data_IF_324892712973
#
_entry.id   IF_324892712973
#
_cell.length_a   1.000
_cell.length_b   1.000
_cell.length_c   1.000
_cell.angle_alpha   90.00
_cell.angle_beta   90.00
_cell.angle_gamma   90.00
#
_symmetry.space_group_name_H-M   'P 1'
#
loop_
_entity.id
_entity.type
_entity.pdbx_description
1 polymer ?
#
# COMPACT_ATOMS: atom_id res chain seq x y z
N UNK A 1 17.34 -10.24 -16.15
CA UNK A 1 15.61 -9.82 -16.66
C UNK A 1 15.36 -8.80 -17.61
N UNK A 2 14.65 -8.39 -18.19
CA UNK A 2 14.09 -6.96 -18.81
C UNK A 2 12.63 -6.72 -18.29
N UNK A 3 12.35 -7.34 -18.16
CA UNK A 3 10.44 -6.99 -17.37
C UNK A 3 10.49 -7.72 -16.22
N UNK A 4 9.60 -7.33 -15.45
CA UNK A 4 9.38 -8.12 -13.76
C UNK A 4 7.95 -8.31 -13.43
N UNK A 5 7.47 -9.27 -13.64
CA UNK A 5 5.97 -9.06 -13.45
C UNK A 5 5.66 -9.56 -12.33
N UNK A 6 5.04 -8.50 -11.42
CA UNK A 6 4.50 -8.92 -9.76
C UNK A 6 3.60 -8.91 -9.51
N UNK A 7 3.01 -9.85 -8.36
CA UNK A 7 1.76 -9.77 -7.57
C UNK A 7 1.90 -10.34 -6.28
N UNK A 8 0.88 -11.00 -5.73
CA UNK A 8 0.94 -11.65 -4.41
C UNK A 8 -0.20 -12.58 -4.55
N UNK A 9 0.09 -13.42 -3.61
CA UNK A 9 -1.26 -14.60 -3.63
C UNK A 9 -2.20 -14.49 -2.18
N UNK A 10 -1.26 -13.78 -1.43
CA UNK A 10 -1.84 -13.86 -0.02
C UNK A 10 -3.40 -13.31 0.28
N UNK A 11 -3.84 -13.45 0.66
CA UNK A 11 -5.12 -12.19 0.71
C UNK A 11 -5.76 -11.72 2.10
N UNK A 12 -5.88 -10.72 2.26
CA UNK A 12 -6.66 -10.07 4.60
C UNK A 12 -7.34 -11.20 5.00
N UNK A 13 -8.01 -12.51 4.17
CA UNK A 13 -9.32 -13.05 4.30
C UNK A 13 -8.82 -14.17 5.29
N UNK A 14 -9.53 -14.13 6.71
CA UNK A 14 -9.72 -15.59 7.53
C UNK A 14 -9.50 -16.48 7.20
N UNK A 15 -9.03 -17.49 7.77
CA UNK A 15 -9.13 -19.02 7.40
C UNK A 15 -10.60 -19.02 7.39
N UNK A 16 -11.40 -20.50 6.58
CA UNK A 16 -12.62 -20.72 6.68
C UNK A 16 -13.94 -19.41 5.69
N UNK A 17 -13.20 -18.77 5.29
CA UNK A 17 -14.20 -17.68 4.87
C UNK A 17 -14.65 -18.15 3.52
N UNK A 18 -13.95 -19.64 2.96
CA UNK A 18 -14.52 -19.81 1.55
C UNK A 18 -15.83 -21.25 2.26
N UNK A 19 -15.99 -21.52 3.23
CA UNK A 19 -17.27 -22.32 3.73
C UNK A 19 -18.58 -21.71 3.82
N UNK A 20 -18.27 -19.82 3.66
CA UNK A 20 -19.76 -18.85 3.59
C UNK A 20 -19.82 -17.83 2.21
N UNK A 21 -18.61 -17.63 1.66
CA UNK A 21 -18.67 -17.58 0.36
C UNK A 21 -17.12 -17.89 -0.48
N UNK A 22 -17.79 -19.30 -0.84
CA UNK A 22 -16.90 -19.38 -1.69
C UNK A 22 -16.91 -18.61 -3.27
N UNK A 23 -15.99 -18.98 -3.63
CA UNK A 23 -15.90 -18.60 -5.20
C UNK A 23 -17.15 -19.05 -5.75
N UNK A 24 -17.31 -17.84 -7.10
CA UNK A 24 -18.65 -18.16 -7.94
C UNK A 24 -18.92 -17.37 -9.12
N UNK A 25 -18.77 -17.75 -10.03
CA UNK A 25 -19.18 -17.03 -11.31
C UNK A 25 -20.43 -16.88 -12.14
N UNK A 26 -21.13 -15.98 -12.24
CA UNK A 26 -22.00 -15.57 -12.59
C UNK A 26 -22.39 -14.95 -13.74
N UNK A 27 -22.50 -15.12 -15.25
CA UNK A 27 -22.50 -14.26 -16.22
C UNK A 27 -21.06 -13.98 -16.36
N UNK A 28 -20.94 -12.09 -16.57
CA UNK A 28 -19.25 -11.56 -16.42
C UNK A 28 -18.96 -11.09 -15.15
N UNK A 29 -19.61 -11.73 -14.07
CA UNK A 29 -19.10 -11.31 -12.74
C UNK A 29 -18.82 -12.68 -11.79
N UNK A 30 -17.40 -12.57 -11.74
CA UNK A 30 -16.50 -13.30 -10.36
C UNK A 30 -16.80 -12.45 -8.95
N UNK A 31 -17.08 -13.64 -8.27
CA UNK A 31 -16.63 -13.17 -6.83
C UNK A 31 -16.06 -14.43 -5.97
N UNK A 32 -15.46 -13.74 -4.97
CA UNK A 32 -14.92 -14.57 -4.28
C UNK A 32 -13.82 -14.01 -3.46
N UNK A 33 -13.18 -14.41 -2.17
CA UNK A 33 -12.21 -13.94 -0.95
C UNK A 33 -10.99 -13.67 -1.98
N UNK A 34 -10.15 -12.60 -2.05
CA UNK A 34 -9.21 -12.13 -3.32
C UNK A 34 -9.35 -12.39 -4.80
N UNK A 35 -10.56 -12.58 -5.08
CA UNK A 35 -10.68 -12.83 -6.90
C UNK A 35 -10.17 -11.82 -7.31
N UNK A 36 -10.55 -10.38 -6.85
CA UNK A 36 -9.68 -8.96 -7.39
C UNK A 36 -8.85 -8.57 -6.89
N UNK A 37 -8.57 -9.14 -5.40
CA UNK A 37 -7.06 -8.38 -4.63
C UNK A 37 -6.64 -9.74 -4.80
N UNK A 38 -5.44 -10.06 -5.23
CA UNK A 38 -4.92 -9.64 -6.48
C UNK A 38 -5.30 -11.04 -7.42
N UNK A 39 -5.95 -12.35 -7.66
CA UNK A 39 -5.74 -13.58 -7.97
C UNK A 39 -6.32 -13.46 -9.24
N UNK A 40 -7.27 -12.37 -9.47
CA UNK A 40 -7.62 -12.48 -11.18
C UNK A 40 -6.09 -11.87 -11.88
N UNK A 41 -5.59 -10.95 -11.30
CA UNK A 41 -3.95 -10.31 -12.04
C UNK A 41 -3.04 -11.24 -11.81
N UNK A 42 -2.76 -12.28 -11.20
CA UNK A 42 -2.13 -13.41 -11.34
C UNK A 42 -2.60 -14.24 -12.94
N UNK A 43 -4.21 -14.69 -12.73
CA UNK A 43 -4.72 -15.19 -13.83
C UNK A 43 -4.37 -14.49 -14.92
N UNK A 44 -4.32 -13.45 -15.54
CA UNK A 44 -4.00 -12.23 -16.18
C UNK A 44 -2.38 -12.72 -16.87
N UNK A 45 -1.89 -12.45 -15.48
CA UNK A 45 -0.40 -12.48 -15.75
C UNK A 45 0.26 -13.76 -16.25
N UNK A 46 -0.44 -15.44 -16.13
CA UNK A 46 0.14 -16.30 -16.24
C UNK A 46 -0.43 -16.50 -17.79
N UNK A 47 -2.05 -15.66 -17.98
CA UNK A 47 -2.76 -16.13 -19.29
C UNK A 47 -1.76 -14.98 -20.42
N UNK A 48 -1.29 -14.06 -20.32
CA UNK A 48 -0.30 -13.16 -20.89
C UNK A 48 0.93 -13.48 -21.56
N UNK A 49 1.38 -13.98 -20.42
CA UNK A 49 3.28 -14.83 -20.50
C UNK A 49 2.55 -16.02 -21.98
N UNK A 50 1.53 -16.65 -21.14
CA UNK A 50 1.57 -18.34 -21.94
C UNK A 50 1.55 -17.76 -23.35
N UNK A 51 1.12 -16.84 -24.06
CA UNK A 51 1.07 -16.27 -25.41
C UNK A 51 2.63 -16.03 -25.63
N UNK A 52 3.78 -15.82 -25.00
CA UNK A 52 4.81 -15.10 -25.76
C UNK A 52 5.50 -16.91 -26.46
N UNK A 53 6.34 -16.31 -27.22
CA UNK A 53 7.39 -17.72 -28.30
C UNK A 53 8.34 -17.73 -27.03
N UNK A 54 8.54 -17.09 -26.58
CA UNK A 54 10.13 -17.15 -25.50
C UNK A 54 9.86 -16.59 -24.25
N UNK A 55 10.44 -16.85 -23.01
CA UNK A 55 10.47 -16.32 -21.63
C UNK A 55 12.16 -15.63 -21.84
N UNK A 56 12.41 -15.63 -22.37
CA UNK A 56 13.61 -14.81 -22.09
C UNK A 56 13.74 -13.38 -22.05
N UNK A 57 14.25 -12.74 -20.87
CA UNK A 57 13.94 -11.59 -19.86
C UNK A 57 12.71 -11.40 -19.05
N UNK A 58 12.37 -12.67 -19.22
CA UNK A 58 10.74 -12.40 -18.14
C UNK A 58 11.28 -12.80 -16.94
N UNK A 59 10.92 -12.26 -15.88
CA UNK A 59 10.95 -12.43 -14.44
C UNK A 59 9.37 -12.64 -14.00
N UNK A 60 8.82 -13.56 -12.83
CA UNK A 60 7.83 -13.67 -12.36
C UNK A 60 7.95 -13.53 -10.72
N UNK A 61 7.65 -12.71 -9.94
CA UNK A 61 7.51 -12.61 -8.75
C UNK A 61 6.04 -12.80 -8.39
N UNK A 62 5.81 -13.06 -7.63
CA UNK A 62 5.06 -13.70 -6.40
C UNK A 62 5.03 -13.86 -5.28
N UNK A 63 4.37 -12.78 -4.48
CA UNK A 63 4.64 -13.16 -2.87
C UNK A 63 3.75 -13.40 -2.05
N UNK A 64 3.82 -13.80 -0.95
CA UNK A 64 2.84 -14.25 0.07
C UNK A 64 2.80 -13.36 1.06
N UNK A 65 3.27 -12.55 1.55
CA UNK A 65 3.08 -11.61 2.66
C UNK A 65 2.71 -9.96 2.24
N UNK A 66 2.34 -9.62 0.90
CA UNK A 66 1.83 -7.79 0.67
C UNK A 66 1.13 -7.43 1.56
N UNK A 67 -0.16 -8.24 2.26
CA UNK A 67 -1.07 -7.49 2.79
C UNK A 67 -0.76 -7.36 4.57
N UNK A 68 0.45 -7.47 4.49
CA UNK A 68 0.98 -7.39 6.36
C UNK A 68 2.12 -6.24 5.89
N UNK A 69 2.35 -5.80 4.58
CA UNK A 69 3.35 -5.07 4.50
C UNK A 69 4.80 -5.75 3.97
N UNK A 70 5.06 -6.63 3.40
CA UNK A 70 5.75 -7.55 2.72
C UNK A 70 7.26 -7.63 3.53
N UNK A 71 7.20 -7.49 4.97
CA UNK A 71 7.85 -7.99 5.94
C UNK A 71 8.82 -9.35 5.62
N UNK A 72 8.74 -9.94 4.95
CA UNK A 72 9.91 -11.03 4.37
C UNK A 72 10.06 -11.05 2.69
N UNK A 73 9.27 -10.60 2.09
CA UNK A 73 9.35 -10.35 0.82
C UNK A 73 10.14 -8.95 0.40
N UNK A 74 10.14 -7.64 1.22
CA UNK A 74 10.78 -6.77 0.49
C UNK A 74 11.87 -6.43 -0.17
N UNK A 75 12.88 -7.21 0.47
CA UNK A 75 14.65 -7.45 0.15
C UNK A 75 14.35 -8.22 -1.34
N UNK A 76 13.71 -9.59 -1.01
CA UNK A 76 13.35 -10.17 -2.52
C UNK A 76 13.34 -9.25 -3.67
N UNK A 77 11.71 -8.18 -3.35
CA UNK A 77 11.51 -7.40 -4.48
C UNK A 77 12.01 -6.95 -5.24
N UNK A 78 13.04 -5.97 -4.12
CA UNK A 78 13.79 -4.90 -4.93
C UNK A 78 14.92 -5.59 -5.46
N UNK A 79 15.57 -6.83 -4.91
CA UNK A 79 16.91 -7.83 -5.65
C UNK A 79 16.34 -8.20 -7.04
N UNK A 80 14.77 -8.89 -6.58
CA UNK A 80 14.16 -9.53 -7.94
C UNK A 80 13.91 -8.05 -9.50
N UNK A 81 13.86 -7.15 -9.09
CA UNK A 81 14.12 -6.23 -9.53
C UNK A 81 15.39 -4.95 -9.99
N UNK A 82 16.39 -5.94 -9.48
CA UNK A 82 17.51 -4.88 -10.26
C UNK A 82 18.16 -5.52 -11.08
N UNK A 83 18.13 -4.43 -11.94
CA UNK A 83 18.97 -4.24 -13.26
C UNK A 83 17.78 -4.70 -14.40
N UNK A 84 16.28 -4.64 -14.22
CA UNK A 84 15.08 -5.08 -14.94
C UNK A 84 14.91 -3.57 -15.72
N UNK A 85 13.98 -3.27 -16.78
CA UNK A 85 13.65 -2.48 -17.67
C UNK A 85 12.40 -2.03 -17.19
N UNK A 86 11.99 -2.46 -16.65
CA UNK A 86 10.18 -2.17 -16.09
C UNK A 86 9.94 -3.29 -14.91
N UNK A 87 9.11 -2.61 -14.25
CA UNK A 87 8.20 -3.61 -13.19
C UNK A 87 6.65 -3.66 -13.54
N UNK A 88 6.03 -4.73 -14.04
CA UNK A 88 4.66 -4.21 -14.45
C UNK A 88 3.76 -5.13 -12.82
N UNK A 89 2.76 -4.35 -11.98
CA UNK A 89 2.41 -4.86 -11.20
C UNK A 89 0.94 -5.21 -11.20
N UNK A 90 0.68 -6.28 -11.42
CA UNK A 90 -0.63 -6.28 -11.67
C UNK A 90 -2.22 -6.72 -10.57
N UNK A 91 -1.80 -5.93 -9.45
CA UNK A 91 -2.72 -5.60 -8.58
C UNK A 91 -4.12 -4.86 -9.78
N UNK A 92 -5.23 -4.87 -9.02
CA UNK A 92 -6.59 -4.40 -9.61
C UNK A 92 -6.55 -3.27 -9.86
N UNK A 93 -7.16 -2.57 -10.88
CA UNK A 93 -7.53 -1.46 -11.71
C UNK A 93 -8.35 -1.03 -10.78
N UNK A 94 -7.75 0.78 -10.79
CA UNK A 94 -9.09 1.61 -10.08
C UNK A 94 -10.10 1.78 -10.89
N UNK A 95 -10.97 1.38 -11.32
CA UNK A 95 -12.48 1.31 -12.22
C UNK A 95 -12.11 1.09 -14.07
N UNK A 96 -10.81 0.28 -13.88
CA UNK A 96 -10.16 0.29 -15.18
C UNK A 96 -9.16 1.58 -15.72
N UNK A 97 -8.80 2.41 -14.96
CA UNK A 97 -7.46 3.27 -14.34
C UNK A 97 -6.37 2.58 -14.04
N UNK A 98 -5.46 2.66 -15.02
CA UNK A 98 -4.10 2.13 -14.14
C UNK A 98 -3.38 2.90 -12.84
N UNK A 99 -2.87 2.68 -11.91
CA UNK A 99 -2.31 3.52 -11.05
C UNK A 99 -1.14 3.92 -11.25
N UNK A 100 -0.84 5.49 -11.77
CA UNK A 100 0.43 6.17 -11.97
C UNK A 100 1.02 6.45 -10.85
N UNK A 101 0.21 6.36 -9.62
CA UNK A 101 0.93 7.31 -8.95
C UNK A 101 0.37 6.33 -7.33
N UNK A 102 0.70 5.95 -6.00
CA UNK A 102 0.55 5.50 -5.02
C UNK A 102 1.36 6.47 -3.89
N UNK A 103 0.81 6.78 -3.14
CA UNK A 103 1.07 7.04 -1.62
C UNK A 103 2.04 6.33 -1.17
N UNK A 104 3.12 6.49 -0.49
CA UNK A 104 4.07 5.65 0.66
C UNK A 104 2.69 5.55 1.90
N UNK A 105 3.79 4.97 2.90
CA UNK A 105 2.98 4.67 4.12
C UNK A 105 4.04 4.72 5.08
N UNK A 106 3.87 5.98 6.53
CA UNK A 106 4.98 5.34 7.59
C UNK A 106 4.01 5.49 9.12
N UNK A 107 4.38 4.61 9.87
CA UNK A 107 3.54 4.56 10.92
C UNK A 107 4.52 4.88 12.55
N UNK A 108 4.22 5.60 13.43
CA UNK A 108 4.83 5.68 14.33
C UNK A 108 3.86 5.89 15.49
N UNK A 109 4.42 5.37 16.21
CA UNK A 109 4.03 4.93 17.95
C UNK A 109 4.20 6.66 18.58
N UNK A 110 3.21 7.27 19.48
CA UNK A 110 3.85 8.14 20.37
C UNK A 110 3.58 6.94 22.01
N UNK A 111 4.44 7.56 22.62
CA UNK A 111 4.29 6.96 24.37
C UNK A 111 4.15 8.06 24.91
N UNK A 112 3.51 7.73 26.21
CA UNK A 112 3.62 9.10 27.08
C UNK A 112 3.29 8.28 28.39
N UNK A 113 4.80 8.63 29.15
CA UNK A 113 4.99 8.03 30.37
C UNK A 113 4.36 9.19 31.30
N UNK A 114 4.00 8.95 32.89
CA UNK A 114 3.42 9.44 33.42
C UNK A 114 3.66 8.60 34.89
N UNK A 115 3.01 8.92 36.25
CA UNK A 115 3.12 8.22 37.38
C UNK A 115 1.54 8.12 37.51
N UNK A 116 1.67 6.76 38.02
CA UNK A 116 0.71 6.27 38.68
C UNK A 116 0.35 6.14 40.07
N UNK A 117 -0.76 6.83 40.44
CA UNK A 117 -1.57 7.10 42.07
C UNK A 117 -2.66 6.31 41.74
N UNK A 118 -3.33 5.66 43.03
CA UNK A 118 -4.32 5.64 43.75
C UNK A 118 -5.52 6.96 43.56
N UNK A 119 -6.30 6.84 42.60
CA UNK A 119 -7.31 7.96 42.03
C UNK A 119 -7.89 8.44 43.35
N UNK A 120 -8.44 7.69 44.42
CA UNK A 120 -9.24 8.16 45.36
C UNK A 120 -8.44 8.68 46.90
N UNK A 121 -7.13 8.19 47.29
CA UNK A 121 -6.25 8.15 48.02
C UNK A 121 -5.60 9.14 48.00
N UNK A 122 -4.84 9.45 46.67
CA UNK A 122 -3.72 10.86 46.95
C UNK A 122 -3.27 11.20 45.04
N UNK A 123 -4.41 11.16 44.50
CA UNK A 123 -4.37 11.47 43.15
C UNK A 123 -3.32 12.59 42.27
N UNK A 124 -2.82 13.36 43.94
CA UNK A 124 -1.91 14.94 43.46
C UNK A 124 -0.57 13.78 43.22
N UNK A 125 -0.37 12.84 43.80
CA UNK A 125 1.11 12.10 43.84
C UNK A 125 1.56 11.19 42.51
N UNK A 126 0.04 11.51 41.32
CA UNK A 126 0.48 11.05 39.86
C UNK A 126 0.46 11.73 38.91
N UNK A 127 0.85 11.59 38.14
CA UNK A 127 1.18 12.24 36.53
C UNK A 127 0.26 11.50 35.57
N UNK A 128 -0.75 11.76 35.10
CA UNK A 128 -1.67 10.88 34.35
C UNK A 128 -1.41 11.04 32.76
N UNK A 129 -0.93 10.15 33.04
CA UNK A 129 -0.11 9.92 31.26
C UNK A 129 -1.32 9.66 29.80
N UNK A 130 -2.36 9.35 30.34
CA UNK A 130 -3.77 9.91 29.23
C UNK A 130 -4.16 11.22 28.92
N UNK A 131 -4.11 12.09 30.03
CA UNK A 131 -4.36 13.09 29.99
C UNK A 131 -2.85 14.07 28.81
N UNK A 132 -1.73 13.64 29.31
CA UNK A 132 -0.42 13.93 28.56
C UNK A 132 -0.86 13.53 27.00
N UNK A 133 -1.23 12.24 26.95
CA UNK A 133 -1.41 11.87 25.61
C UNK A 133 -2.29 12.66 25.33
N UNK A 134 -3.68 13.11 24.97
CA UNK A 134 -4.70 13.73 24.93
C UNK A 134 -3.68 15.42 24.20
N UNK A 135 -3.04 15.80 25.46
CA UNK A 135 -2.52 17.30 24.82
C UNK A 135 -1.66 17.00 23.59
N UNK A 136 -0.69 15.61 23.42
CA UNK A 136 -0.28 15.10 22.29
C UNK A 136 -1.10 15.05 20.74
N UNK A 137 -2.20 14.78 20.97
CA UNK A 137 -2.58 13.91 19.87
C UNK A 137 -3.18 15.26 19.25
N UNK A 138 -3.69 16.48 19.98
CA UNK A 138 -4.17 17.59 19.56
C UNK A 138 -3.00 18.45 19.05
N UNK A 139 -1.93 18.19 19.05
CA UNK A 139 -1.09 18.58 18.75
C UNK A 139 -0.15 18.43 17.51
N UNK A 140 -0.28 17.15 17.48
CA UNK A 140 -0.28 16.12 15.94
C UNK A 140 -1.09 16.44 15.09
N UNK A 141 -2.77 16.66 15.52
CA UNK A 141 -3.47 16.99 14.53
C UNK A 141 -3.61 18.58 13.85
N UNK A 142 -2.69 19.41 14.87
CA UNK A 142 -2.33 21.11 14.35
C UNK A 142 -1.36 20.89 13.41
N UNK A 143 -0.57 19.82 13.40
CA UNK A 143 0.81 20.16 12.82
C UNK A 143 0.18 20.15 10.85
N UNK A 144 0.74 21.43 10.40
CA UNK A 144 0.34 22.19 9.32
C UNK A 144 0.94 21.21 8.18
N UNK A 145 0.41 20.36 7.50
CA UNK A 145 0.91 19.55 6.34
C UNK A 145 0.32 20.13 4.97
N UNK A 146 1.07 19.73 3.92
CA UNK A 146 0.32 19.96 2.44
C UNK A 146 -1.26 18.96 2.09
N UNK A 147 -2.10 19.50 1.58
CA UNK A 147 -3.52 18.87 1.51
C UNK A 147 -3.42 17.04 0.92
N UNK A 148 -1.72 16.54 -0.05
CA UNK A 148 -1.58 15.69 -0.61
C UNK A 148 -0.63 14.77 0.88
N UNK A 149 -0.59 15.16 1.72
CA UNK A 149 -0.34 14.30 2.93
C UNK A 149 -1.20 14.30 4.12
N UNK A 150 -1.57 13.25 4.80
CA UNK A 150 -2.49 12.86 6.08
C UNK A 150 -1.66 12.68 7.14
N UNK A 151 -1.83 13.09 8.23
CA UNK A 151 -1.16 12.70 9.62
C UNK A 151 -2.44 12.65 10.32
N UNK A 152 -2.38 11.12 10.82
CA UNK A 152 -4.32 10.48 11.64
C UNK A 152 -3.64 10.57 12.51
N UNK A 153 -3.88 10.46 13.98
CA UNK A 153 -3.88 9.78 15.17
C UNK A 153 -4.91 8.39 14.73
N UNK A 154 -4.58 7.36 15.17
CA UNK A 154 -5.35 6.22 14.92
C UNK A 154 -6.16 5.07 16.35
N UNK A 155 -5.01 4.62 16.52
CA UNK A 155 -5.53 3.98 17.57
C UNK A 155 -4.99 4.15 18.92
N UNK A 156 -5.43 4.67 20.40
CA UNK A 156 -4.79 4.87 21.41
C UNK A 156 -5.63 4.03 22.87
N UNK A 157 -4.67 3.89 23.32
CA UNK A 157 -4.53 3.22 24.85
C UNK A 157 -4.28 4.61 25.92
N UNK A 158 -5.18 3.98 26.92
CA UNK A 158 -4.51 4.70 28.26
C UNK A 158 -4.94 4.19 29.72
N UNK A 159 -3.83 3.66 30.03
CA UNK A 159 -4.11 2.67 32.22
C UNK A 159 -4.55 1.36 31.75
N UNK A 160 -4.68 0.99 32.71
CA UNK A 160 -5.76 -0.54 32.39
C UNK A 160 -7.09 -0.57 34.13
N UNK A 161 -6.26 0.32 35.05
CA UNK A 161 -7.91 0.23 35.98
C UNK A 161 -8.19 1.08 36.27
N UNK A 162 -9.81 1.34 36.23
CA UNK A 162 -10.58 2.70 36.58
C UNK A 162 -10.38 3.29 37.73
N UNK A 163 -9.95 2.72 38.82
CA UNK A 163 -9.05 3.67 39.73
C UNK A 163 -7.63 4.29 40.19
N UNK A 164 -7.04 4.09 39.10
CA UNK A 164 -5.90 4.09 39.36
C UNK A 164 -5.22 5.50 38.15
N UNK A 165 -4.83 6.27 38.31
CA UNK A 165 -3.97 7.56 37.81
C UNK A 165 -3.32 6.68 36.50
N UNK A 166 -3.49 6.44 35.02
CA UNK A 166 -2.43 5.88 34.34
C UNK A 166 -1.00 6.36 34.00
N UNK A 167 -0.34 5.34 34.30
CA UNK A 167 0.94 5.88 34.40
C UNK A 167 1.68 5.91 33.34
N UNK A 168 1.08 5.08 31.78
CA UNK A 168 1.39 5.05 30.85
C UNK A 168 0.07 5.45 30.23
N UNK A 169 0.57 5.87 28.67
CA UNK A 169 -0.40 5.66 27.64
C UNK A 169 0.26 5.51 26.12
N UNK A 170 -0.50 5.60 25.01
CA UNK A 170 0.30 5.90 23.47
C UNK A 170 -0.67 5.98 22.65
N UNK A 171 -0.49 6.43 21.32
CA UNK A 171 -1.22 6.21 20.58
C UNK A 171 -0.46 6.57 18.74
N UNK A 172 -1.18 5.51 17.76
CA UNK A 172 -0.12 5.02 17.00
C UNK A 172 -1.02 6.10 15.95
N UNK A 173 0.27 6.70 14.96
CA UNK A 173 -0.15 7.67 13.81
C UNK A 173 0.13 7.43 12.33
N UNK A 174 -0.67 7.81 11.52
CA UNK A 174 -0.35 6.70 10.53
C UNK A 174 -0.41 8.05 9.72
N UNK A 175 0.74 7.85 8.53
CA UNK A 175 2.04 9.09 7.58
C UNK A 175 0.85 8.62 5.75
N UNK A 176 0.35 9.33 5.51
CA UNK A 176 0.56 8.88 3.99
C UNK A 176 1.12 10.22 2.96
N UNK A 177 1.63 9.77 2.34
CA UNK A 177 2.47 11.13 1.01
C UNK A 177 3.26 10.26 0.04
N UNK A 178 2.79 11.20 -1.18
CA UNK A 178 3.17 11.09 -2.45
C UNK A 178 5.07 11.51 -2.33
N UNK A 179 5.21 12.68 -1.75
CA UNK A 179 6.81 12.34 -1.54
C UNK A 179 7.27 12.21 -0.42
N UNK A 180 8.00 11.63 -0.69
CA UNK A 180 8.99 10.96 0.76
C UNK A 180 9.80 11.92 1.60
N UNK A 181 10.26 12.65 1.05
CA UNK A 181 11.31 13.85 1.69
C UNK A 181 9.74 14.64 2.79
N UNK A 182 8.79 14.05 2.53
CA UNK A 182 7.46 14.57 3.57
C UNK A 182 7.75 13.57 4.72
N UNK A 183 7.93 12.33 4.65
CA UNK A 183 8.00 11.54 5.86
C UNK A 183 9.04 12.20 7.18
N UNK A 184 10.00 12.55 6.60
CA UNK A 184 11.49 13.23 7.25
C UNK A 184 11.01 14.46 7.70
N UNK A 185 10.32 15.70 7.56
CA UNK A 185 9.34 16.24 7.85
C UNK A 185 8.64 16.39 8.77
N UNK A 186 7.32 15.59 8.88
CA UNK A 186 6.34 15.16 9.75
C UNK A 186 7.18 13.90 10.61
N UNK A 187 8.02 13.67 10.58
CA UNK A 187 8.93 12.82 11.60
C UNK A 187 9.97 13.71 12.43
N UNK A 188 10.64 15.11 11.72
CA UNK A 188 11.36 16.13 12.99
C UNK A 188 10.14 16.74 13.60
N UNK A 189 9.22 16.94 13.33
CA UNK A 189 7.94 17.45 14.05
C UNK A 189 7.26 16.99 15.32
N UNK A 190 7.16 15.86 14.58
CA UNK A 190 6.83 14.79 15.87
C UNK A 190 7.90 14.42 17.29
N UNK A 191 8.75 14.45 16.94
CA UNK A 191 10.32 14.46 17.48
C UNK A 191 10.29 15.81 18.37
N UNK A 192 9.90 17.07 17.83
CA UNK A 192 9.84 18.03 18.65
C UNK A 192 8.83 18.77 19.29
N UNK A 193 7.95 17.29 19.22
CA UNK A 193 6.89 17.42 20.44
C UNK A 193 7.51 17.13 21.95
N UNK A 194 7.00 18.14 22.98
CA UNK A 194 6.91 18.91 24.40
C UNK A 194 6.69 18.01 25.15
N UNK A 195 6.57 17.64 25.99
CA UNK A 195 5.35 16.97 27.30
C UNK A 195 4.92 18.05 28.05
N UNK A 196 3.68 18.55 27.83
CA UNK A 196 3.03 19.53 28.44
C UNK A 196 2.51 19.47 29.76
N UNK A 197 2.83 18.26 30.39
CA UNK A 197 2.57 18.05 32.29
C UNK A 197 4.30 17.46 32.87
N UNK A 198 4.04 18.47 34.05
CA UNK A 198 5.46 18.30 34.94
C UNK A 198 5.43 16.98 34.98
N UNK A 199 6.51 16.29 34.71
CA UNK A 199 6.93 14.93 35.34
C UNK A 199 6.19 13.65 34.12
N UNK A 200 5.94 14.32 33.32
CA UNK A 200 5.33 13.10 31.91
C UNK A 200 7.08 12.75 30.96
N UNK A 201 6.95 11.77 30.31
CA UNK A 201 7.94 12.29 29.33
C UNK A 201 7.16 11.81 27.84
N UNK A 202 7.81 11.91 26.77
CA UNK A 202 7.25 11.16 25.59
C UNK A 202 8.52 10.49 24.80
N UNK A 203 7.99 9.52 24.58
CA UNK A 203 9.01 8.80 23.20
C UNK A 203 8.48 8.17 21.79
N UNK A 204 9.04 8.43 21.06
CA UNK A 204 8.71 8.36 19.30
C UNK A 204 9.11 7.04 19.12
N UNK A 205 8.37 5.75 18.76
CA UNK A 205 8.57 4.72 18.34
C UNK A 205 8.23 4.41 17.07
N UNK A 206 9.29 4.06 15.57
CA UNK A 206 8.89 3.45 14.45
C UNK A 206 8.31 2.28 14.01
N UNK A 207 7.67 2.49 13.47
CA UNK A 207 6.42 1.62 12.98
C UNK A 207 7.36 1.37 11.59
N UNK A 208 6.34 0.69 10.50
CA UNK A 208 6.72 -0.19 9.60
C UNK A 208 6.18 1.52 8.32
N UNK A 209 7.21 0.90 7.51
CA UNK A 209 7.76 2.07 6.61
C UNK A 209 7.61 1.46 4.73
N UNK A 210 6.45 1.62 4.08
CA UNK A 210 6.57 1.74 2.92
C UNK A 210 6.67 3.48 1.77
N UNK A 211 7.58 3.36 1.40
CA UNK A 211 8.23 4.47 0.41
C UNK A 211 7.05 4.85 -0.42
N UNK A 212 6.98 5.91 -1.29
CA UNK A 212 6.07 6.14 -2.25
C UNK A 212 6.16 5.69 -3.69
N UNK A 213 5.02 5.70 -4.71
CA UNK A 213 5.35 5.71 -6.12
C UNK A 213 4.94 6.19 -6.94
N UNK A 214 5.93 7.53 -6.99
CA UNK A 214 5.40 8.93 -7.96
C UNK A 214 5.27 8.66 -9.09
N UNK A 215 4.33 9.79 -9.87
CA UNK A 215 3.81 9.52 -11.01
C UNK A 215 5.56 9.44 -11.97
N UNK A 216 6.39 9.95 -11.61
CA UNK A 216 7.94 9.71 -12.26
C UNK A 216 8.16 8.64 -12.83
N UNK A 217 7.61 7.74 -11.73
CA UNK A 217 8.44 6.37 -11.98
C UNK A 217 7.49 5.53 -12.85
N UNK A 218 6.07 6.05 -13.44
CA UNK A 218 5.19 5.22 -14.09
C UNK A 218 5.03 5.80 -15.61
N UNK A 219 5.69 7.05 -15.54
CA UNK A 219 5.08 8.05 -16.69
C UNK A 219 5.42 7.29 -18.06
N UNK A 220 6.87 6.66 -18.14
CA UNK A 220 6.97 6.29 -19.46
C UNK A 220 6.57 4.81 -19.58
N UNK A 221 6.33 4.01 -18.79
CA UNK A 221 5.35 2.65 -19.01
C UNK A 221 4.23 2.86 -19.04
N UNK A 222 3.15 4.02 -18.40
CA UNK A 222 1.82 4.52 -18.51
C UNK A 222 1.82 5.10 -19.83
N UNK A 223 2.91 6.08 -21.13
CA UNK A 223 2.57 5.91 -22.14
C UNK A 223 3.04 5.09 -23.29
N UNK A 224 3.53 4.10 -23.09
CA UNK A 224 3.59 2.64 -23.20
C UNK A 224 2.46 1.88 -23.51
N UNK A 225 1.79 2.07 -22.10
CA UNK A 225 0.67 1.34 -22.35
C UNK A 225 -0.47 2.09 -23.13
N UNK A 226 -0.45 3.17 -22.95
CA UNK A 226 -1.67 3.91 -23.91
C UNK A 226 -1.18 3.73 -25.89
N UNK A 227 0.19 3.09 -25.70
CA UNK A 227 0.38 3.02 -27.62
C UNK A 227 -0.40 1.46 -27.26
N UNK A 228 0.46 1.13 -26.60
CA UNK A 228 -0.41 -0.68 -27.20
C UNK A 228 -2.16 -1.08 -26.66
N UNK A 229 -2.64 -0.19 -25.93
CA UNK A 229 -3.88 0.37 -25.92
C UNK A 229 -4.52 0.58 -27.00
N UNK A 230 -3.88 1.32 -27.82
CA UNK A 230 -4.21 1.90 -28.87
C UNK A 230 -4.01 0.75 -30.35
N UNK A 231 -2.70 -0.20 -30.34
CA UNK A 231 -2.35 -0.86 -31.53
C UNK A 231 -3.45 -2.23 -31.52
N UNK A 232 -3.95 -2.06 -30.27
CA UNK A 232 -5.04 -3.17 -30.01
C UNK A 232 -6.40 -2.98 -30.06
N UNK A 233 -6.54 -1.53 -29.77
CA UNK A 233 -8.14 -1.27 -31.08
C UNK A 233 -8.85 -1.21 -29.34
N UNK A 234 -8.00 -1.33 -27.89
CA UNK A 234 -8.99 -0.94 -26.72
C UNK A 234 -9.22 0.54 -26.40
N UNK A 235 -10.08 0.28 -25.88
CA UNK A 235 -10.57 2.13 -25.08
C UNK A 235 -9.41 2.92 -24.80
N UNK A 236 -9.39 3.79 -24.71
CA UNK A 236 -8.00 4.93 -23.99
C UNK A 236 -8.13 4.70 -22.59
N UNK A 237 -6.69 4.53 -22.26
CA UNK A 237 -6.72 4.14 -20.75
C UNK A 237 -6.53 5.64 -20.09
N UNK A 238 -7.26 5.51 -18.84
CA UNK A 238 -6.92 6.52 -17.73
C UNK A 238 -5.85 6.35 -16.78
N UNK A 239 -5.32 7.34 -15.49
CA UNK A 239 -4.28 6.88 -15.21
C UNK A 239 -4.71 7.72 -13.61
N UNK A 240 -4.71 7.15 -12.53
CA UNK A 240 -4.84 7.34 -11.29
C UNK A 240 -3.73 7.55 -10.28
N UNK A 241 -4.04 8.56 -9.26
CA UNK A 241 -3.30 9.05 -8.24
C UNK A 241 -4.29 7.79 -6.76
N UNK A 242 -3.60 7.32 -6.33
CA UNK A 242 -4.34 6.32 -5.26
C UNK A 242 -3.59 6.19 -3.82
N UNK A 243 -4.17 6.53 -2.71
CA UNK A 243 -3.79 6.34 -1.38
C UNK A 243 -3.52 5.41 -0.55
N UNK A 244 -3.59 3.78 -1.39
CA UNK A 244 -2.96 2.86 -1.22
C UNK A 244 -1.68 2.41 -1.34
N UNK A 245 -1.20 1.83 -0.70
CA UNK A 245 0.45 1.14 -1.47
C UNK A 245 0.24 -0.19 -1.87
N UNK A 246 1.21 -0.96 -2.71
CA UNK A 246 1.69 -2.46 -3.16
C UNK A 246 2.96 -2.23 -2.95
N UNK A 247 3.35 -3.89 -3.56
CA UNK A 247 4.86 -3.99 -3.88
C UNK A 247 5.48 -3.46 -4.86
N UNK A 248 4.63 -2.34 -5.34
CA UNK A 248 5.10 -1.73 -6.75
C UNK A 248 5.36 -0.54 -6.37
N UNK A 249 5.37 -0.09 -4.75
CA UNK A 249 5.95 0.99 -4.41
C UNK A 249 7.63 0.83 -3.94
N UNK A 250 7.81 -0.34 -3.29
CA UNK A 250 9.29 -0.97 -3.29
C UNK A 250 9.93 -0.89 -4.59
N UNK A 251 9.66 -1.41 -5.64
CA UNK A 251 10.68 -1.24 -7.02
C UNK A 251 10.73 0.12 -7.15
N UNK A 252 9.91 0.88 -7.49
CA UNK A 252 9.77 2.49 -7.66
C UNK A 252 10.33 2.96 -7.12
N UNK A 253 10.68 2.81 -5.67
CA UNK A 253 11.62 3.76 -4.65
C UNK A 253 13.10 2.86 -5.15
N UNK A 254 13.50 2.01 -5.64
CA UNK A 254 14.61 1.37 -6.09
C UNK A 254 15.51 2.09 -7.36
N UNK A 255 14.25 2.95 -7.74
CA UNK A 255 14.36 3.88 -8.86
C UNK A 255 14.17 2.64 -10.96
N UNK A 256 13.42 2.25 -10.18
CA UNK A 256 12.92 1.05 -11.19
C UNK A 256 12.02 1.90 -12.00
N UNK A 257 11.69 1.57 -13.30
CA UNK A 257 10.52 2.19 -13.65
C UNK A 257 9.15 1.45 -13.46
N UNK A 258 8.35 1.78 -13.03
CA UNK A 258 7.20 0.63 -12.30
C UNK A 258 5.75 1.31 -12.75
N UNK A 259 4.82 0.58 -13.18
CA UNK A 259 3.58 0.82 -13.57
C UNK A 259 2.76 -0.30 -12.68
N UNK A 260 1.22 -0.09 -12.20
CA UNK A 260 0.62 -0.49 -11.06
C UNK A 260 -0.84 -0.35 -11.90
N UNK A 261 -1.45 -1.10 -11.33
CA UNK A 261 -3.36 -1.17 -11.50
C UNK A 261 -3.12 -1.97 -12.96
N UNK A 262 -2.42 -2.50 -13.52
CA UNK A 262 -2.29 -3.67 -14.66
C UNK A 262 -3.32 -4.64 -14.43
N UNK A 263 -4.04 -5.19 -13.18
CA UNK A 263 -4.98 -6.54 -13.28
C UNK A 263 -6.31 -6.11 -13.34
N UNK A 264 -6.93 -6.91 -12.86
CA UNK A 264 -8.48 -7.10 -13.13
C UNK A 264 -9.28 -5.72 -12.70
N UNK A 265 -10.59 -5.76 -13.80
CA UNK A 265 -11.86 -4.28 -13.53
C UNK A 265 -12.31 -5.11 -12.40
N UNK A 266 -12.94 -4.35 -11.16
CA UNK A 266 -13.94 -4.90 -10.55
C UNK A 266 -14.13 -4.11 -9.30
N UNK A 267 -14.45 -4.31 -7.85
CA UNK A 267 -14.48 -3.76 -6.99
C UNK A 267 -14.45 -4.46 -5.32
N UNK A 268 -15.19 -3.73 -4.62
CA UNK A 268 -15.22 -4.07 -3.02
C UNK A 268 -13.57 -4.78 -2.69
N UNK A 269 -11.92 -4.53 -3.12
CA UNK A 269 -11.29 -4.90 -2.45
C UNK A 269 -11.31 -4.50 -0.71
N UNK A 270 -10.43 -5.82 -0.75
CA UNK A 270 -11.07 -5.98 1.55
C UNK A 270 -12.29 -5.84 1.79
N UNK A 271 -13.23 -6.51 1.02
CA UNK A 271 -14.79 -6.14 1.61
C UNK A 271 -15.81 -7.46 0.97
N UNK A 272 -16.58 -7.82 1.84
CA UNK A 272 -18.00 -8.63 1.58
C UNK A 272 -18.36 -8.08 0.23
N UNK A 273 -18.37 -9.04 -0.63
CA UNK A 273 -18.49 -8.97 -2.00
C UNK A 273 -17.76 -8.36 -3.08
N UNK A 274 -16.46 -8.25 -2.51
CA UNK A 274 -15.06 -8.06 -3.72
C UNK A 274 -15.79 -9.03 -5.14
N UNK A 275 -15.05 -8.53 -6.14
CA UNK A 275 -16.00 -9.03 -7.78
C UNK A 275 -14.95 -8.48 -8.44
N UNK A 276 -14.91 -9.30 -9.65
CA UNK A 276 -14.07 -9.41 -11.13
C UNK A 276 -15.12 -9.15 -12.06
N UNK A 277 -14.96 -7.82 -13.12
CA UNK A 277 -15.61 -8.03 -13.98
C UNK A 277 -15.08 -8.77 -15.32
N UNK A 278 -15.52 -10.16 -15.33
CA UNK A 278 -14.49 -11.01 -16.24
C UNK A 278 -14.96 -10.95 -17.55
N UNK A 279 -15.72 -9.83 -18.61
CA UNK A 279 -15.66 -9.06 -19.46
C UNK A 279 -14.50 -8.42 -19.97
N UNK A 280 -13.87 -7.87 -18.80
CA UNK A 280 -12.70 -7.00 -19.03
C UNK A 280 -11.58 -7.97 -19.10
N UNK A 281 -11.28 -9.09 -18.28
CA UNK A 281 -10.32 -9.70 -18.65
C UNK A 281 -9.40 -9.72 -19.62
N UNK A 282 -10.07 -10.41 -20.41
CA UNK A 282 -9.67 -10.66 -22.34
C UNK A 282 -8.80 -9.08 -22.65
N UNK A 283 -9.01 -8.32 -22.59
CA UNK A 283 -8.30 -6.75 -22.86
C UNK A 283 -7.26 -6.27 -22.21
N UNK A 284 -7.71 -6.73 -20.70
CA UNK A 284 -6.65 -6.43 -19.62
C UNK A 284 -5.17 -7.42 -20.27
N UNK A 285 -5.13 -8.83 -20.09
CA UNK A 285 -4.75 -9.75 -20.31
C UNK A 285 -3.80 -9.38 -21.87
N UNK A 286 -4.26 -8.54 -22.66
CA UNK A 286 -3.88 -8.23 -23.90
C UNK A 286 -3.18 -7.15 -23.89
N UNK A 287 -3.70 -6.25 -23.29
CA UNK A 287 -2.85 -5.04 -22.85
C UNK A 287 -1.25 -5.70 -21.95
N UNK A 288 -1.62 -6.40 -21.36
CA UNK A 288 -0.32 -6.91 -20.43
C UNK A 288 1.02 -7.72 -21.18
N UNK A 289 0.43 -8.26 -21.82
CA UNK A 289 0.86 -9.15 -23.36
C UNK A 289 1.70 -8.06 -24.27
N UNK A 290 1.28 -7.59 -24.51
CA UNK A 290 1.55 -5.90 -25.36
C UNK A 290 2.42 -5.22 -24.73
N UNK A 291 2.56 -4.87 -23.59
CA UNK A 291 3.24 -4.37 -23.11
C UNK A 291 4.44 -5.05 -22.58
N UNK A 292 4.58 -6.37 -22.10
CA UNK A 292 5.66 -7.43 -22.12
C UNK A 292 6.53 -7.61 -23.65
N UNK A 293 5.81 -7.60 -24.53
CA UNK A 293 6.58 -7.67 -25.93
C UNK A 293 7.03 -6.70 -26.28
N UNK A 294 6.63 -5.59 -26.33
CA UNK A 294 7.54 -4.15 -26.38
C UNK A 294 8.42 -3.98 -25.19
N UNK A 295 8.33 -4.21 -24.21
CA UNK A 295 9.02 -4.40 -22.94
C UNK A 295 10.54 -5.08 -23.38
N UNK A 296 10.55 -6.42 -24.20
CA UNK A 296 11.54 -7.26 -24.45
C UNK A 296 12.06 -6.98 -25.93
N UNK A 297 11.34 -6.19 -26.48
CA UNK A 297 12.16 -5.43 -28.07
C UNK A 297 12.68 -4.53 -27.56
N UNK A 298 12.31 -3.51 -26.36
CA UNK A 298 13.47 -2.50 -25.85
C UNK A 298 12.79 -1.55 -25.99
N UNK A 299 11.67 -1.05 -26.26
CA UNK A 299 10.82 -0.24 -25.86
C UNK A 299 10.48 0.27 -24.74
N UNK A 300 11.08 -0.10 -23.83
CA UNK A 300 10.15 0.53 -22.12
C UNK A 300 10.33 2.06 -22.07
N UNK A 301 11.36 2.59 -22.83
CA UNK A 301 11.65 4.19 -22.84
C UNK A 301 11.12 4.94 -23.97
N UNK A 302 9.96 4.91 -24.53
CA UNK A 302 9.47 4.85 -25.82
C UNK A 302 8.45 5.84 -25.29
#
# INVERSE_FOLDING_TARGET
>A
PRVLLLGHHDTVWPLGTLARWPFSADGDVATGPGCFDMKAGLVQTFHALAALDSFDGVAVLVTGDEEIGSPTSADLIVESASGVDATLVTEPSSEGALKIARKGTRQYILRTTGRAAHAGLEPHNGVNAGVELAHQIVAVSDIDLPADTTLTPTVSAAGTTSNTVPGAASVYIDVRSFDEARFDTVEEQLEALLPQLPGASLELEHGPRRPPMPPSSSQTLFALATHVASDLGLPPLDGVAVGGASDGNLTASAGISTLDGLGAVGGNAHAEGEWVDLSAMGDRTALLHGMVQRILAGEAHL
#
